data_IF_133807028960
#
_entry.id   IF_133807028960
#
_cell.length_a   1.000
_cell.length_b   1.000
_cell.length_c   1.000
_cell.angle_alpha   90.00
_cell.angle_beta   90.00
_cell.angle_gamma   90.00
#
_symmetry.space_group_name_H-M   'P 1'
#
loop_
_entity.id
_entity.type
_entity.pdbx_description
1 polymer ?
#
# COMPACT_ATOMS: atom_id res chain seq x y z
N UNK A 1 14.07 -28.23 9.33
CA UNK A 1 13.61 -27.32 7.67
C UNK A 1 13.24 -26.28 8.65
N UNK A 2 13.31 -24.90 8.24
CA UNK A 2 12.38 -24.00 8.53
C UNK A 2 11.66 -23.54 7.40
N UNK A 3 10.20 -23.53 8.35
CA UNK A 3 9.37 -22.92 6.98
C UNK A 3 9.02 -21.24 7.49
N UNK A 4 8.67 -20.27 6.59
CA UNK A 4 7.97 -19.00 6.77
C UNK A 4 6.19 -19.22 6.97
N UNK A 5 5.76 -18.90 8.00
CA UNK A 5 4.21 -18.56 7.91
C UNK A 5 4.31 -17.02 8.30
N UNK A 6 2.69 -16.91 7.28
CA UNK A 6 2.25 -15.32 6.83
C UNK A 6 0.92 -15.94 7.79
N UNK A 7 1.18 -14.58 9.05
CA UNK A 7 0.11 -14.25 9.88
C UNK A 7 -0.58 -12.57 9.87
N UNK A 8 -1.78 -12.69 10.29
CA UNK A 8 -2.38 -11.33 10.57
C UNK A 8 -1.90 -10.78 12.28
N UNK A 9 -1.53 -9.81 12.40
CA UNK A 9 -1.96 -9.38 13.88
C UNK A 9 -2.67 -8.68 14.01
N UNK A 10 -3.84 -9.26 15.08
CA UNK A 10 -4.79 -8.40 15.59
C UNK A 10 -5.01 -7.62 16.32
N UNK A 11 -3.58 -6.75 17.45
CA UNK A 11 -3.87 -6.21 18.29
C UNK A 11 -3.34 -7.22 19.33
N UNK A 12 -3.83 -8.19 19.45
CA UNK A 12 -3.09 -9.13 20.32
C UNK A 12 -2.40 -10.51 20.55
N UNK A 13 -2.99 -11.20 19.27
CA UNK A 13 -2.42 -11.87 19.19
C UNK A 13 -2.04 -12.53 17.33
N UNK A 14 -0.77 -12.76 16.95
CA UNK A 14 -0.60 -13.46 15.60
C UNK A 14 -1.66 -14.37 15.35
N UNK A 15 -2.20 -14.64 14.04
CA UNK A 15 -3.27 -15.45 13.82
C UNK A 15 -2.73 -16.05 12.16
N UNK A 16 -2.22 -17.00 12.18
CA UNK A 16 -1.51 -17.91 11.16
C UNK A 16 -2.65 -17.78 10.08
N UNK A 17 -1.75 -17.78 8.41
CA UNK A 17 -3.00 -17.92 7.77
C UNK A 17 -3.49 -19.42 7.52
N UNK A 18 -2.32 -20.40 7.76
CA UNK A 18 -2.54 -21.20 7.32
C UNK A 18 -2.65 -22.33 8.80
N UNK A 19 -3.25 -23.19 9.33
CA UNK A 19 -2.97 -23.95 10.52
C UNK A 19 -2.07 -24.87 10.31
N UNK A 20 -1.41 -24.36 11.85
CA UNK A 20 -0.04 -24.96 11.99
C UNK A 20 -0.01 -25.47 13.36
N UNK A 21 0.60 -26.84 13.77
CA UNK A 21 0.78 -27.79 15.23
C UNK A 21 2.06 -27.31 15.78
N UNK A 22 2.04 -26.23 16.79
CA UNK A 22 3.25 -26.70 17.30
C UNK A 22 3.38 -27.60 18.35
N UNK A 23 4.36 -27.72 19.62
CA UNK A 23 4.55 -28.39 20.26
C UNK A 23 4.67 -27.20 21.85
N UNK A 24 3.97 -27.57 22.34
CA UNK A 24 4.48 -26.31 23.74
C UNK A 24 5.97 -26.16 23.84
N UNK A 25 5.54 -25.00 24.36
CA UNK A 25 7.26 -24.27 24.15
C UNK A 25 8.05 -24.05 23.19
N UNK A 26 7.64 -24.43 21.77
CA UNK A 26 7.86 -24.25 20.44
C UNK A 26 8.72 -22.72 20.50
N UNK A 27 9.73 -22.41 20.25
CA UNK A 27 10.23 -21.30 19.93
C UNK A 27 10.41 -20.66 19.12
N UNK A 28 9.35 -19.15 18.11
CA UNK A 28 9.12 -18.93 16.89
C UNK A 28 10.09 -17.75 16.73
N UNK A 29 10.43 -17.54 15.54
CA UNK A 29 11.21 -16.34 15.54
C UNK A 29 10.11 -15.23 14.36
N UNK A 30 9.98 -14.00 14.56
CA UNK A 30 9.13 -12.92 13.83
C UNK A 30 9.77 -12.42 13.18
N UNK A 31 9.89 -12.13 11.98
CA UNK A 31 9.96 -11.35 11.12
C UNK A 31 8.91 -10.47 10.51
N UNK A 32 9.59 -9.03 10.59
CA UNK A 32 8.39 -8.22 10.15
C UNK A 32 9.11 -7.42 8.89
N UNK A 33 8.13 -7.74 7.98
CA UNK A 33 8.26 -6.85 6.93
C UNK A 33 7.80 -5.89 6.12
N UNK A 34 7.91 -4.60 6.26
CA UNK A 34 7.36 -3.66 5.46
C UNK A 34 7.20 -4.25 4.09
N UNK A 35 5.69 -4.45 3.59
CA UNK A 35 5.09 -4.29 1.83
C UNK A 35 5.64 -3.89 1.65
N UNK A 36 6.15 -3.14 0.40
CA UNK A 36 6.30 -2.34 -0.37
C UNK A 36 5.09 -1.66 -1.46
N UNK A 37 4.89 -0.37 -1.32
CA UNK A 37 3.75 0.23 -2.34
C UNK A 37 3.71 -0.93 -3.73
N UNK A 38 4.98 -1.00 -4.12
CA UNK A 38 4.69 -2.29 -5.36
C UNK A 38 4.08 -3.72 -5.15
N UNK A 39 4.39 -4.20 -4.30
CA UNK A 39 4.48 -5.46 -3.56
C UNK A 39 2.25 -5.36 -4.00
N UNK A 40 2.18 -4.04 -2.78
CA UNK A 40 0.64 -4.11 -2.69
C UNK A 40 0.02 -3.73 -3.79
N UNK A 41 0.82 -3.30 -4.73
CA UNK A 41 -0.33 -3.02 -5.74
C UNK A 41 0.05 -3.90 -6.83
N UNK A 42 0.84 -5.19 -6.74
CA UNK A 42 0.83 -6.21 -7.85
C UNK A 42 -0.20 -7.27 -7.10
N UNK A 43 -0.75 -7.20 -5.18
CA UNK A 43 -1.76 -7.92 -4.94
C UNK A 43 -2.60 -7.28 -5.18
N UNK A 44 -2.87 -6.35 -5.24
CA UNK A 44 -3.85 -5.22 -5.66
C UNK A 44 -4.73 -5.46 -6.87
N UNK A 45 -3.73 -5.60 -7.73
CA UNK A 45 -4.14 -5.48 -9.73
C UNK A 45 -4.24 -7.15 -9.81
N UNK A 46 -3.59 -8.49 -8.93
CA UNK A 46 -4.39 -9.83 -9.32
C UNK A 46 -5.96 -9.97 -8.40
N UNK A 47 -6.52 -9.04 -7.57
CA UNK A 47 -7.98 -8.59 -7.42
C UNK A 47 -8.45 -8.48 -8.08
N UNK A 48 -8.38 -7.27 -9.19
CA UNK A 48 -9.05 -7.34 -10.37
C UNK A 48 -9.75 -8.09 -11.22
N UNK A 49 -10.93 -7.98 -11.09
CA UNK A 49 -11.92 -8.80 -12.14
C UNK A 49 -12.55 -8.69 -13.40
N UNK A 50 -12.12 -7.09 -13.98
CA UNK A 50 -11.84 -6.67 -15.17
C UNK A 50 -11.79 -5.75 -15.11
N UNK A 51 -11.16 -5.59 -16.59
CA UNK A 51 -10.90 -4.19 -17.12
C UNK A 51 -11.12 -2.49 -16.79
N UNK A 52 -9.67 -2.45 -15.76
CA UNK A 52 -9.41 -1.19 -14.84
C UNK A 52 -7.84 -1.15 -15.44
N UNK A 53 -7.66 -1.47 -17.16
CA UNK A 53 -6.28 -1.29 -17.40
C UNK A 53 -5.70 0.59 -17.38
N UNK A 54 -6.57 1.33 -17.28
CA UNK A 54 -6.40 2.53 -17.18
C UNK A 54 -6.10 2.88 -15.52
N UNK A 55 -6.16 2.67 -14.66
CA UNK A 55 -6.49 2.88 -13.57
C UNK A 55 -4.95 1.74 -13.41
N UNK A 56 -4.66 0.97 -13.97
CA UNK A 56 -3.63 0.07 -13.47
C UNK A 56 -2.10 1.04 -14.09
N UNK A 57 -2.57 1.81 -15.25
CA UNK A 57 -1.89 2.69 -15.99
C UNK A 57 -1.56 3.61 -14.68
N UNK A 58 -2.49 4.63 -14.96
CA UNK A 58 -2.33 5.50 -13.62
C UNK A 58 -1.57 5.56 -12.45
N UNK A 59 -1.38 3.98 -11.65
CA UNK A 59 -1.23 4.09 -10.54
C UNK A 59 0.18 3.55 -10.76
N UNK A 60 0.80 2.88 -11.58
CA UNK A 60 1.85 2.42 -12.10
C UNK A 60 2.42 3.90 -12.34
N UNK A 61 1.89 4.33 -12.99
CA UNK A 61 2.57 6.12 -13.42
C UNK A 61 2.92 6.72 -11.97
N UNK A 62 2.05 6.94 -11.22
CA UNK A 62 2.15 7.46 -10.09
C UNK A 62 3.26 7.22 -9.25
N UNK A 63 3.07 5.30 -8.88
CA UNK A 63 4.51 5.44 -8.20
C UNK A 63 5.86 5.05 -8.76
N UNK A 64 5.71 5.21 -10.20
CA UNK A 64 7.10 5.79 -11.03
C UNK A 64 7.88 6.68 -10.47
N UNK A 65 6.91 7.90 -10.78
CA UNK A 65 6.93 9.27 -10.05
C UNK A 65 7.25 9.44 -8.69
N UNK A 66 6.63 8.67 -7.96
CA UNK A 66 7.25 8.83 -6.66
C UNK A 66 8.56 7.98 -6.17
N UNK A 67 8.86 7.19 -6.93
CA UNK A 67 10.16 6.10 -7.03
C UNK A 67 11.62 7.66 -7.62
N UNK A 68 11.08 8.18 -8.41
CA UNK A 68 11.69 9.49 -8.60
C UNK A 68 11.65 10.66 -8.01
N UNK A 69 10.86 10.78 -6.96
CA UNK A 69 11.10 11.36 -5.80
C UNK A 69 9.91 12.54 -6.08
N UNK A 70 8.95 12.23 -6.82
CA UNK A 70 8.29 13.25 -6.84
C UNK A 70 6.97 12.87 -5.91
N UNK A 71 6.73 13.97 -4.65
CA UNK A 71 5.63 13.57 -3.81
C UNK A 71 4.49 14.40 -3.81
N UNK A 72 3.82 14.90 -5.26
CA UNK A 72 2.63 15.99 -5.87
C UNK A 72 2.75 17.26 -5.44
N UNK A 73 1.94 17.71 -5.47
CA UNK A 73 2.00 19.29 -4.79
C UNK A 73 1.26 19.56 -3.80
N UNK A 74 1.97 20.44 -2.66
CA UNK A 74 0.86 20.14 -1.26
C UNK A 74 -0.06 21.16 -1.75
N UNK A 75 -1.11 20.59 -1.03
CA UNK A 75 -2.62 21.40 -0.95
C UNK A 75 -3.06 22.89 -0.95
N UNK A 76 -2.18 23.00 -0.24
CA UNK A 76 -2.65 24.72 -0.76
C UNK A 76 -1.79 25.42 -1.63
N UNK A 77 -0.76 24.64 -2.06
CA UNK A 77 -0.47 25.16 -3.84
C UNK A 77 -1.15 24.73 -4.61
N UNK A 78 -1.91 23.68 -5.06
CA UNK A 78 -2.80 23.09 -5.45
C UNK A 78 -4.08 24.09 -5.60
N UNK A 79 -4.61 24.33 -4.73
CA UNK A 79 -5.89 25.06 -4.13
C UNK A 79 -5.55 26.41 -4.89
N UNK A 80 -4.14 27.12 -4.11
CA UNK A 80 -3.88 28.24 -4.86
C UNK A 80 -4.27 28.56 -5.95
N UNK A 81 -2.94 27.58 -7.08
CA UNK A 81 -2.95 27.79 -8.26
C UNK A 81 -4.60 27.20 -9.12
N UNK A 82 -4.98 26.20 -8.65
CA UNK A 82 -6.36 26.20 -9.24
C UNK A 82 -7.13 26.53 -9.39
N UNK A 83 -7.73 28.02 -7.97
CA UNK A 83 -8.55 28.89 -7.86
C UNK A 83 -8.02 30.35 -8.60
N UNK A 84 -6.91 30.39 -8.57
CA UNK A 84 -6.18 31.29 -9.75
C UNK A 84 -6.83 31.31 -11.35
N UNK A 85 -6.28 30.07 -11.84
CA UNK A 85 -6.53 29.69 -12.93
C UNK A 85 -8.31 29.57 -13.65
N UNK A 86 -9.10 29.38 -12.42
CA UNK A 86 -10.48 29.09 -12.53
C UNK A 86 -11.50 30.51 -11.93
N UNK A 87 -10.46 31.35 -11.69
CA UNK A 87 -10.90 32.64 -10.91
C UNK A 87 -11.92 32.46 -9.95
N UNK A 88 -11.88 31.41 -9.02
CA UNK A 88 -12.36 31.39 -7.56
C UNK A 88 -11.60 32.09 -6.58
N UNK A 89 -12.91 32.53 -5.97
CA UNK A 89 -12.33 32.95 -4.59
C UNK A 89 -11.52 32.73 -3.64
N UNK A 90 -10.49 33.02 -2.90
CA UNK A 90 -9.67 32.34 -1.79
C UNK A 90 -10.28 31.94 -0.88
N UNK A 91 -10.01 30.76 -0.21
CA UNK A 91 -10.64 29.92 0.87
C UNK A 91 -10.19 31.15 1.99
N UNK A 92 -11.37 31.05 3.17
CA UNK A 92 -11.29 32.09 4.11
C UNK A 92 -10.55 31.16 5.14
#
# INVERSE_FOLDING_TARGET
MSQTLEATFDGQVFRPMEAVELKPDTRVRLIVTDQSTADAFDEWQSLLTANEEDDCEAIQQALDEMDAGDHGTPWKEFDTEFREKHQLPPRS
#
